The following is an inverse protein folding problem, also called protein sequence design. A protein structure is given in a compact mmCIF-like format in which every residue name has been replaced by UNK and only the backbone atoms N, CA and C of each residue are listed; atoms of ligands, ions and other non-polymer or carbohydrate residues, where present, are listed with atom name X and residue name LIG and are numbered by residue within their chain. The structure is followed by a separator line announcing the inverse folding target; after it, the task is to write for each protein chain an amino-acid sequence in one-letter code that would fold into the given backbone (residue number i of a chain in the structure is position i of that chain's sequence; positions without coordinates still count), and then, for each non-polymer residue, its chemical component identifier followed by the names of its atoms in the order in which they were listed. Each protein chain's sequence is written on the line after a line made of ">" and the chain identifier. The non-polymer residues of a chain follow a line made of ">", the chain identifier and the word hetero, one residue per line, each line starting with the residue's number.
data_IF_897051748187
#
_entry.id   IF_897051748187
#
_cell.length_a   1.000
_cell.length_b   1.000
_cell.length_c   1.000
_cell.angle_alpha   90.00
_cell.angle_beta   90.00
_cell.angle_gamma   90.00
#
_symmetry.space_group_name_H-M   'P 1'
#
loop_
_entity.id
_entity.type
_entity.pdbx_description
1 polymer ?
#
# COMPACT_ATOMS: atom_id res chain seq x y z
N UNK A 1 7.00 5.71 -35.61
CA UNK A 1 6.37 6.19 -34.54
C UNK A 1 7.01 7.64 -33.43
N UNK A 2 6.61 8.83 -33.28
CA UNK A 2 7.51 9.32 -32.66
C UNK A 2 7.65 8.67 -30.80
N UNK A 3 8.41 8.85 -30.49
CA UNK A 3 9.12 8.43 -29.10
C UNK A 3 7.71 9.60 -28.21
N UNK A 4 7.07 8.85 -27.41
CA UNK A 4 6.11 9.54 -26.79
C UNK A 4 7.15 10.52 -25.52
N UNK A 5 6.95 11.76 -25.38
CA UNK A 5 7.43 12.44 -24.39
C UNK A 5 7.63 12.09 -22.82
N UNK A 6 9.24 12.37 -22.83
CA UNK A 6 9.19 11.71 -21.36
C UNK A 6 8.20 12.09 -20.35
N UNK A 7 8.21 11.34 -19.32
CA UNK A 7 6.91 12.37 -18.32
C UNK A 7 7.24 13.15 -17.47
N UNK A 8 6.70 14.02 -17.04
CA UNK A 8 6.97 14.71 -16.23
C UNK A 8 7.81 14.64 -15.19
N UNK A 9 9.27 15.15 -15.01
CA UNK A 9 9.90 14.96 -13.52
C UNK A 9 9.21 15.21 -12.38
N UNK A 10 8.78 14.31 -11.13
CA UNK A 10 8.27 14.78 -10.02
C UNK A 10 8.66 15.30 -9.57
N UNK A 11 8.23 16.40 -8.50
CA UNK A 11 8.44 16.87 -6.88
C UNK A 11 8.40 16.16 -6.06
N UNK A 12 9.26 16.16 -5.30
CA UNK A 12 8.97 15.53 -3.99
C UNK A 12 7.97 15.10 -3.48
N UNK A 13 7.46 13.76 -3.19
CA UNK A 13 5.84 13.76 -2.96
C UNK A 13 5.86 14.03 -1.73
N UNK A 14 6.46 13.94 -0.52
CA UNK A 14 6.16 14.30 0.85
C UNK A 14 6.26 15.85 0.81
N UNK A 15 6.77 16.40 0.09
CA UNK A 15 6.85 18.13 0.25
C UNK A 15 5.73 18.94 -1.19
N UNK A 16 5.59 17.97 -1.90
CA UNK A 16 5.25 18.78 -2.74
C UNK A 16 5.29 19.55 -3.41
N UNK A 17 7.12 19.86 -3.90
CA UNK A 17 7.62 20.97 -4.06
C UNK A 17 8.86 20.58 -4.74
N UNK A 18 9.21 21.65 -5.69
CA UNK A 18 11.01 21.04 -5.73
C UNK A 18 12.11 21.21 -5.02
N UNK A 19 12.71 20.39 -4.54
CA UNK A 19 14.17 20.32 -3.31
C UNK A 19 15.21 19.73 -4.16
N UNK A 20 16.63 20.29 -3.72
CA UNK A 20 17.47 19.45 -4.06
C UNK A 20 17.55 18.09 -3.41
N UNK A 21 17.89 17.10 -5.04
CA UNK A 21 17.85 16.02 -4.27
C UNK A 21 19.69 15.03 -4.87
N UNK A 22 19.61 13.76 -4.61
CA UNK A 22 21.12 13.15 -4.78
C UNK A 22 20.22 12.14 -5.47
N UNK A 23 20.68 11.28 -6.80
CA UNK A 23 20.50 10.39 -7.35
C UNK A 23 21.13 9.18 -6.80
N UNK A 24 20.26 7.86 -6.10
CA UNK A 24 20.49 6.51 -5.97
C UNK A 24 20.87 5.93 -6.99
N UNK A 25 22.11 4.45 -7.28
CA UNK A 25 22.43 4.00 -7.72
C UNK A 25 21.47 2.50 -8.13
N UNK A 26 20.44 2.45 -7.50
CA UNK A 26 19.86 1.09 -7.70
C UNK A 26 19.05 0.89 -8.62
N UNK A 27 17.95 2.16 -9.41
CA UNK A 27 17.24 2.01 -10.14
C UNK A 27 17.54 1.56 -11.61
N UNK A 28 17.65 0.24 -12.61
CA UNK A 28 17.89 0.35 -13.65
C UNK A 28 17.67 1.25 -14.57
N UNK A 29 18.31 1.79 -16.18
CA UNK A 29 17.38 2.88 -16.95
C UNK A 29 16.54 2.10 -17.37
N UNK A 30 15.31 3.15 -17.83
CA UNK A 30 15.39 4.74 -18.08
C UNK A 30 15.02 5.01 -16.71
N UNK A 31 14.76 4.40 -15.25
CA UNK A 31 14.05 4.75 -14.52
C UNK A 31 15.28 5.69 -13.45
N UNK A 32 14.92 6.89 -12.82
CA UNK A 32 15.50 7.24 -11.71
C UNK A 32 14.94 7.68 -10.55
N UNK A 33 16.13 6.99 -9.87
CA UNK A 33 15.59 6.98 -8.12
C UNK A 33 16.36 7.77 -7.65
N UNK A 34 15.54 8.81 -6.76
CA UNK A 34 16.04 10.27 -6.04
C UNK A 34 15.87 9.94 -4.40
N UNK A 35 16.71 11.02 -3.75
CA UNK A 35 16.23 11.33 -2.30
C UNK A 35 16.06 12.50 -2.42
N UNK A 36 15.12 12.93 -2.01
CA UNK A 36 14.79 14.63 -1.28
C UNK A 36 15.98 14.83 0.12
N UNK A 37 16.65 15.59 -0.16
CA UNK A 37 18.32 16.15 0.88
C UNK A 37 17.02 17.07 1.78
N UNK A 38 16.44 17.06 1.96
CA UNK A 38 15.50 17.94 2.92
C UNK A 38 14.72 17.29 3.88
N UNK A 39 13.83 15.88 3.08
CA UNK A 39 12.76 15.23 3.83
C UNK A 39 13.47 13.70 4.13
N UNK A 40 14.83 13.39 3.05
CA UNK A 40 15.05 12.02 3.40
C UNK A 40 14.47 11.02 2.50
N UNK A 41 13.16 11.88 1.72
CA UNK A 41 12.42 10.83 1.07
C UNK A 41 12.84 10.45 -0.35
N UNK A 42 12.77 8.79 -1.15
CA UNK A 42 13.12 8.27 -1.46
C UNK A 42 11.81 8.01 -2.82
N UNK A 43 12.01 8.24 -3.91
CA UNK A 43 10.85 8.14 -4.76
C UNK A 43 11.59 8.20 -6.25
N UNK A 44 10.87 7.47 -7.20
CA UNK A 44 11.07 7.50 -8.28
C UNK A 44 11.08 8.95 -9.28
N UNK A 45 12.09 9.82 -9.49
CA UNK A 45 11.31 11.04 -10.26
C UNK A 45 10.62 10.91 -11.55
N UNK A 46 10.63 9.82 -12.43
CA UNK A 46 9.90 9.59 -13.59
C UNK A 46 9.37 8.35 -13.55
N UNK A 47 7.91 8.78 -12.82
CA UNK A 47 7.46 7.28 -12.73
C UNK A 47 6.55 6.84 -14.04
N UNK A 48 5.78 5.55 -14.46
CA UNK A 48 4.65 5.62 -15.20
C UNK A 48 3.77 6.35 -14.59
N UNK A 49 3.02 6.92 -15.65
CA UNK A 49 1.43 7.38 -15.83
C UNK A 49 0.37 6.28 -15.09
N UNK A 50 -0.65 6.59 -14.86
CA UNK A 50 -1.66 5.73 -14.21
C UNK A 50 -2.09 4.63 -15.46
N UNK A 51 -2.73 5.74 -16.73
CA UNK A 51 -2.87 4.32 -17.93
C UNK A 51 -1.54 3.39 -18.39
N UNK A 52 -0.38 4.23 -18.21
CA UNK A 52 0.87 2.53 -18.19
C UNK A 52 0.62 1.61 -17.10
N UNK A 53 0.08 2.11 -15.54
CA UNK A 53 0.59 0.68 -14.64
C UNK A 53 -1.06 0.12 -14.52
N UNK A 54 -2.18 0.33 -15.60
CA UNK A 54 -3.46 -0.34 -16.08
C UNK A 54 -3.06 -0.80 -16.99
N UNK A 55 -2.00 -0.69 -18.25
CA UNK A 55 -2.10 -1.53 -19.16
C UNK A 55 -0.76 -2.61 -18.79
N UNK A 56 0.66 -1.60 -19.89
CA UNK A 56 1.54 -2.12 -20.01
C UNK A 56 2.76 -2.61 -18.91
N UNK A 57 1.79 -2.03 -17.88
CA UNK A 57 2.80 -2.08 -16.49
C UNK A 57 1.96 -2.83 -15.46
N UNK A 58 1.01 -3.38 -15.87
CA UNK A 58 -0.40 -3.81 -14.55
C UNK A 58 0.72 -4.64 -13.67
N UNK A 59 -0.02 -4.64 -12.85
CA UNK A 59 0.64 -5.51 -11.41
C UNK A 59 0.90 -6.96 -11.60
N UNK A 60 -0.21 -7.27 -12.32
CA UNK A 60 -0.56 -9.23 -12.33
C UNK A 60 0.66 -9.39 -13.31
N UNK A 61 0.84 -9.00 -14.33
CA UNK A 61 2.19 -8.77 -15.46
C UNK A 61 3.76 -8.63 -14.83
N UNK A 62 3.92 -7.64 -14.21
CA UNK A 62 4.89 -6.99 -13.70
C UNK A 62 5.32 -7.97 -12.49
N UNK A 63 4.05 -8.37 -11.39
CA UNK A 63 4.36 -9.43 -10.59
C UNK A 63 5.37 -10.84 -10.90
N UNK A 64 4.12 -11.45 -12.00
CA UNK A 64 4.95 -12.31 -12.56
C UNK A 64 6.31 -12.50 -13.01
N UNK A 65 6.71 -11.65 -13.97
CA UNK A 65 7.79 -11.40 -14.82
C UNK A 65 8.52 -11.24 -13.82
N UNK A 66 9.22 -10.12 -12.13
CA UNK A 66 9.67 -10.22 -11.38
C UNK A 66 10.14 -11.29 -10.66
N UNK A 67 8.85 -11.90 -9.89
CA UNK A 67 9.25 -13.00 -9.21
C UNK A 67 9.68 -14.26 -10.76
N UNK A 68 9.78 -14.51 -11.64
CA UNK A 68 10.55 -15.41 -12.13
C UNK A 68 12.33 -14.73 -12.53
N UNK A 69 12.49 -13.70 -12.81
CA UNK A 69 13.51 -13.51 -12.83
C UNK A 69 14.67 -13.08 -11.46
N UNK A 70 13.70 -13.19 -10.12
CA UNK A 70 14.16 -13.80 -9.06
C UNK A 70 14.34 -14.80 -8.33
N UNK A 71 13.97 -15.67 -9.38
CA UNK A 71 13.36 -17.49 -9.10
C UNK A 71 15.07 -17.83 -9.76
N UNK A 72 15.07 -17.05 -11.04
CA UNK A 72 16.03 -17.46 -11.91
C UNK A 72 17.64 -16.87 -11.26
N UNK A 73 17.85 -16.04 -10.38
CA UNK A 73 18.74 -15.48 -10.09
C UNK A 73 18.63 -15.97 -8.94
N UNK A 74 18.36 -16.35 -7.47
CA UNK A 74 18.02 -16.40 -6.53
C UNK A 74 17.43 -18.00 -5.92
N UNK A 75 17.74 -18.96 -6.66
CA UNK A 75 16.68 -20.21 -6.75
C UNK A 75 16.42 -20.71 -5.27
N UNK A 76 17.88 -20.50 -4.58
CA UNK A 76 17.87 -21.81 -3.09
C UNK A 76 17.37 -20.90 -2.29
N UNK A 77 17.41 -18.75 -2.25
CA UNK A 77 16.79 -18.28 -1.33
C UNK A 77 15.42 -17.63 -1.53
N UNK A 78 15.02 -17.98 -3.12
CA UNK A 78 13.61 -17.89 -2.90
C UNK A 78 12.38 -18.86 -2.44
N UNK A 79 13.01 -20.55 -2.56
CA UNK A 79 12.32 -21.14 -2.66
C UNK A 79 12.32 -21.69 -0.83
N UNK A 80 13.57 -20.78 0.08
CA UNK A 80 13.50 -20.57 1.51
C UNK A 80 12.53 -20.06 2.05
N UNK A 81 12.42 -18.97 0.85
CA UNK A 81 11.79 -17.38 1.69
C UNK A 81 10.12 -18.07 0.90
N UNK A 82 9.75 -18.81 0.23
CA UNK A 82 8.36 -19.19 -0.53
C UNK A 82 7.92 -20.55 0.76
N UNK A 83 9.22 -21.27 0.78
CA UNK A 83 8.14 -22.12 2.55
C UNK A 83 8.19 -21.75 3.60
N UNK A 84 9.26 -20.77 3.86
CA UNK A 84 9.01 -19.98 5.11
C UNK A 84 7.62 -18.87 4.63
N UNK A 85 7.44 -18.58 4.11
CA UNK A 85 5.75 -17.68 3.45
C UNK A 85 4.54 -18.40 3.58
N UNK A 86 4.46 -19.72 2.82
CA UNK A 86 3.80 -20.98 3.31
C UNK A 86 4.09 -21.48 4.69
N UNK A 87 4.58 -21.68 4.83
CA UNK A 87 4.32 -22.14 6.92
C UNK A 87 3.94 -20.92 7.96
N UNK A 88 4.44 -19.63 7.50
CA UNK A 88 3.74 -18.75 8.56
C UNK A 88 2.30 -18.61 7.66
N UNK A 89 1.62 -18.41 6.60
CA UNK A 89 0.17 -18.48 6.08
C UNK A 89 -0.81 -19.42 6.36
N UNK A 90 -0.05 -20.62 6.11
CA UNK A 90 -1.07 -22.20 6.32
C UNK A 90 -0.51 -23.11 7.73
N UNK A 91 0.24 -22.71 8.43
CA UNK A 91 0.83 -23.47 9.99
C UNK A 91 0.14 -22.31 10.51
N UNK A 92 0.95 -21.38 10.66
CA UNK A 92 0.71 -20.16 11.72
C UNK A 92 -0.92 -19.49 11.52
N UNK A 93 -1.16 -19.35 10.14
CA UNK A 93 -2.70 -18.72 10.06
C UNK A 93 -1.94 -17.44 10.10
N UNK A 94 -1.21 -16.88 10.34
CA UNK A 94 -0.68 -15.41 10.61
C UNK A 94 -0.55 -14.49 9.26
N UNK A 95 -1.75 -13.46 8.92
CA UNK A 95 -1.65 -12.27 8.40
C UNK A 95 -1.69 -11.38 9.24
N UNK A 96 -0.75 -10.68 9.42
CA UNK A 96 -0.62 -9.47 10.36
C UNK A 96 -1.05 -8.03 10.19
N UNK A 97 -1.57 -8.06 9.15
CA UNK A 97 -2.57 -6.64 8.67
C UNK A 97 -3.79 -7.37 8.74
N UNK A 98 -4.76 -8.58 8.43
CA UNK A 98 -5.96 -8.96 9.08
C UNK A 98 -6.01 -9.28 10.31
N UNK A 99 -5.29 -9.27 11.17
CA UNK A 99 -4.95 -9.44 12.81
C UNK A 99 -5.24 -8.28 13.08
N UNK A 100 -4.15 -7.25 12.74
CA UNK A 100 -4.91 -5.91 13.27
C UNK A 100 -5.95 -5.10 12.80
N UNK A 101 -6.26 -5.21 11.68
CA UNK A 101 -7.99 -5.13 11.41
C UNK A 101 -8.61 -5.25 11.94
N UNK A 102 -8.79 -6.97 12.50
CA UNK A 102 -9.67 -7.66 13.80
C UNK A 102 -9.36 -6.87 14.90
N UNK A 103 -8.15 -6.08 15.87
CA UNK A 103 -7.94 -6.26 16.76
C UNK A 103 -8.83 -4.62 16.85
N UNK A 104 -8.63 -3.68 15.44
CA UNK A 104 -9.02 -2.36 15.83
C UNK A 104 -10.94 -2.55 15.44
N UNK A 105 -11.18 -3.58 14.36
CA UNK A 105 -12.93 -3.66 13.96
C UNK A 105 -13.49 -4.46 15.44
N UNK A 106 -12.83 -4.87 16.46
CA UNK A 106 -13.68 -6.04 17.23
C UNK A 106 -14.59 -5.33 18.50
N UNK A 107 -14.32 -4.10 18.94
CA UNK A 107 -15.08 -3.39 19.52
C UNK A 107 -15.74 -2.39 18.79
N UNK A 108 -16.06 -2.17 17.32
CA UNK A 108 -16.78 -1.16 16.90
C UNK A 108 -18.42 -1.78 16.82
N UNK A 109 -19.06 -0.62 17.00
CA UNK A 109 -20.60 -0.78 17.66
C UNK A 109 -21.72 -0.08 17.05
N UNK A 110 -21.38 0.58 15.43
CA UNK A 110 -22.06 1.26 14.74
C UNK A 110 -22.55 0.11 13.86
N UNK A 111 -23.68 0.46 12.90
CA UNK A 111 -24.37 0.14 11.94
C UNK A 111 -24.63 0.62 10.52
N UNK A 112 -24.25 0.90 9.54
CA UNK A 112 -23.06 -0.21 8.99
C UNK A 112 -21.96 0.24 9.69
N UNK A 113 -21.12 -0.65 9.71
CA UNK A 113 -19.37 -0.86 9.35
C UNK A 113 -18.82 -0.71 8.35
N UNK A 114 -18.16 0.54 7.72
CA UNK A 114 -17.71 0.47 6.29
C UNK A 114 -15.99 0.20 6.99
N UNK A 115 -15.54 -0.51 5.50
CA UNK A 115 -14.24 -0.72 5.69
C UNK A 115 -13.63 -0.60 4.30
N UNK A 116 -12.61 0.65 3.89
CA UNK A 116 -12.63 1.02 2.72
C UNK A 116 -10.96 0.14 2.37
N UNK A 117 -10.62 -0.48 0.97
CA UNK A 117 -8.94 -0.94 1.00
C UNK A 117 -8.74 -0.46 -0.61
N UNK A 118 -8.03 0.60 -0.61
CA UNK A 118 -7.24 1.29 -1.41
C UNK A 118 -5.99 0.06 -2.50
N UNK A 119 -6.36 -0.27 -3.33
CA UNK A 119 -5.06 -1.79 -4.12
C UNK A 119 -6.46 -2.81 -3.57
N UNK A 120 -7.15 -2.76 -3.44
CA UNK A 120 -8.07 -4.37 -2.73
C UNK A 120 -7.50 -5.95 -3.57
N UNK A 121 -7.03 -5.67 -5.19
CA UNK A 121 -6.84 -6.44 -5.75
C UNK A 121 -7.71 -7.05 -5.65
N UNK A 122 -7.93 -8.65 -5.75
CA UNK A 122 -8.87 -9.42 -6.13
C UNK A 122 -10.33 -9.40 -4.47
N UNK A 123 -9.61 -8.56 -3.80
CA UNK A 123 -10.69 -8.36 -2.35
C UNK A 123 -10.35 -9.46 -1.37
N UNK A 124 -9.56 -10.34 -1.24
CA UNK A 124 -9.02 -12.15 -0.25
C UNK A 124 -8.69 -10.85 0.44
N UNK A 125 -8.22 -9.60 1.17
CA UNK A 125 -7.65 -9.47 2.12
C UNK A 125 -9.09 -9.03 2.76
N UNK A 126 -9.89 -8.04 2.60
CA UNK A 126 -11.24 -7.69 2.79
C UNK A 126 -11.91 -8.93 3.62
N UNK A 127 -12.07 -9.94 2.80
CA UNK A 127 -12.94 -11.08 3.27
C UNK A 127 -12.07 -11.47 4.16
N UNK A 128 -11.28 -12.21 4.28
CA UNK A 128 -9.67 -12.64 5.63
C UNK A 128 -10.86 -11.73 6.57
N UNK A 129 -10.53 -10.58 6.57
CA UNK A 129 -10.79 -9.61 7.89
C UNK A 129 -12.12 -10.29 8.27
N UNK A 130 -12.76 -10.22 7.06
CA UNK A 130 -14.06 -10.51 7.93
C UNK A 130 -14.53 -11.73 8.45
N UNK A 131 -14.16 -12.44 7.97
CA UNK A 131 -14.37 -13.97 8.27
C UNK A 131 -13.66 -14.57 9.16
N UNK A 132 -12.79 -13.79 9.90
CA UNK A 132 -12.02 -13.61 11.15
C UNK A 132 -12.77 -12.69 12.65
N UNK A 133 -13.33 -11.89 12.13
CA UNK A 133 -14.49 -11.47 13.14
C UNK A 133 -15.22 -11.92 13.96
N UNK A 134 -16.02 -11.50 14.84
CA UNK A 134 -17.05 -12.10 15.44
C UNK A 134 -18.28 -11.90 15.14
N UNK A 135 -19.01 -13.08 14.81
CA UNK A 135 -20.23 -12.86 14.31
C UNK A 135 -21.24 -11.84 13.83
N UNK A 136 -20.99 -11.14 15.39
CA UNK A 136 -22.34 -9.88 15.44
C UNK A 136 -21.42 -8.39 14.64
N UNK A 137 -19.87 -8.59 14.41
CA UNK A 137 -19.23 -7.63 14.17
C UNK A 137 -19.46 -7.74 12.06
N UNK A 138 -18.96 -9.48 11.91
CA UNK A 138 -19.17 -9.39 10.97
C UNK A 138 -20.79 -8.92 9.80
N UNK A 139 -21.50 -9.33 10.34
CA UNK A 139 -22.94 -9.39 9.55
C UNK A 139 -22.93 -7.60 9.66
N UNK A 140 -22.22 -7.14 10.23
CA UNK A 140 -22.63 -4.80 9.90
C UNK A 140 -21.10 -4.73 8.89
N UNK A 141 -20.62 -5.60 8.76
CA UNK A 141 -19.18 -5.05 7.74
C UNK A 141 -19.82 -4.82 6.48
N UNK A 142 -19.34 -3.64 6.14
CA UNK A 142 -19.70 -3.44 4.82
C UNK A 142 -18.18 -3.11 3.91
N UNK A 143 -17.92 -4.24 3.20
CA UNK A 143 -16.58 -3.96 2.34
C UNK A 143 -16.44 -2.94 1.07
N UNK A 144 -15.70 -1.90 1.06
CA UNK A 144 -15.69 -1.37 -0.38
C UNK A 144 -14.12 -1.66 -0.72
N UNK A 145 -13.83 -1.70 -1.89
CA UNK A 145 -12.65 -2.01 -2.99
C UNK A 145 -12.48 -0.39 -4.01
N UNK A 146 -11.93 -0.60 -4.23
CA UNK A 146 -10.74 0.49 -5.13
C UNK A 146 -9.51 -0.05 -5.88
N UNK A 147 -9.78 0.14 -7.14
CA UNK A 147 -8.69 -1.38 -7.29
C UNK A 147 -8.50 -0.63 -9.02
N UNK A 148 -7.38 -0.57 -9.93
CA UNK A 148 -6.66 0.50 -10.52
C UNK A 148 -7.04 -1.16 -12.45
N UNK A 149 -6.52 -2.65 -11.73
CA UNK A 149 -6.64 -3.50 -12.99
C UNK A 149 -7.27 -3.54 -13.04
N UNK A 150 -8.20 -3.36 -13.97
CA UNK A 150 -10.23 -3.88 -14.63
C UNK A 150 -10.63 -5.21 -14.08
N UNK A 151 -9.61 -6.07 -14.51
CA UNK A 151 -9.68 -7.85 -14.09
C UNK A 151 -10.17 -8.10 -13.03
N UNK A 152 -8.85 -7.53 -12.12
CA UNK A 152 -8.84 -7.60 -10.50
C UNK A 152 -10.03 -6.62 -9.72
N UNK A 153 -10.34 -5.57 -10.48
CA UNK A 153 -11.84 -5.09 -9.90
C UNK A 153 -12.87 -5.96 -9.66
N UNK A 154 -13.09 -6.51 -11.18
CA UNK A 154 -14.24 -7.11 -11.17
C UNK A 154 -14.09 -8.83 -10.90
N UNK A 155 -12.99 -9.15 -10.59
CA UNK A 155 -12.73 -10.60 -9.70
C UNK A 155 -13.36 -9.97 -7.70
N UNK A 156 -12.80 -8.48 -7.83
CA UNK A 156 -13.32 -8.10 -6.11
C UNK A 156 -14.71 -8.02 -6.11
N UNK A 157 -15.38 -7.38 -6.92
CA UNK A 157 -16.59 -6.89 -6.93
C UNK A 157 -17.45 -8.15 -6.97
N UNK A 158 -17.01 -9.32 -7.43
CA UNK A 158 -17.87 -10.76 -7.30
C UNK A 158 -17.54 -11.31 -5.98
N UNK A 159 -16.87 -10.95 -5.65
CA UNK A 159 -16.33 -11.32 -3.90
C UNK A 159 -17.16 -10.64 -3.04
N UNK A 160 -17.07 -9.30 -3.02
CA UNK A 160 -16.98 -8.33 -1.74
C UNK A 160 -18.94 -8.36 -2.00
N UNK A 161 -19.35 -8.46 -3.34
CA UNK A 161 -20.71 -8.33 -3.22
C UNK A 161 -21.59 -9.96 -2.50
N UNK A 162 -20.48 -10.65 -2.36
CA UNK A 162 -21.33 -11.49 -1.39
C UNK A 162 -21.28 -11.20 -0.25
N UNK A 163 -20.44 -10.08 0.26
CA UNK A 163 -20.62 -9.77 1.90
C UNK A 163 -21.09 -8.34 1.93
N UNK A 164 -22.25 -8.21 1.02
CA UNK A 164 -22.67 -6.71 1.13
C UNK A 164 -22.29 -5.78 0.88
N UNK A 165 -21.12 -5.56 0.20
CA UNK A 165 -19.79 -4.98 -0.33
C UNK A 165 -19.62 -4.44 -1.84
N UNK A 166 -18.80 -3.44 -2.09
CA UNK A 166 -18.32 -3.47 -3.30
C UNK A 166 -17.51 -2.81 -4.00
N UNK A 167 -16.66 -3.30 -5.00
CA UNK A 167 -15.38 -2.64 -5.92
C UNK A 167 -15.38 -1.45 -7.06
N UNK A 168 -15.20 -0.34 -6.80
CA UNK A 168 -14.99 0.47 -7.93
C UNK A 168 -13.19 -0.01 -9.20
N UNK A 169 -13.35 0.12 -9.49
CA UNK A 169 -12.56 -0.08 -11.13
C UNK A 169 -12.29 1.25 -11.41
N UNK A 170 -11.25 1.98 -10.58
CA UNK A 170 -10.20 3.42 -10.54
C UNK A 170 -9.47 3.68 -9.92
N UNK A 171 -8.54 4.61 -10.37
CA UNK A 171 -7.61 4.74 -9.33
C UNK A 171 -8.08 5.61 -8.40
N UNK A 172 -7.36 5.66 -7.17
CA UNK A 172 -7.62 5.57 -5.67
C UNK A 172 -8.33 7.50 -5.59
N UNK A 173 -7.50 8.19 -5.98
CA UNK A 173 -8.52 9.71 -5.90
C UNK A 173 -9.78 10.15 -6.69
N UNK A 174 -9.54 9.51 -8.15
CA UNK A 174 -10.97 9.14 -8.71
C UNK A 174 -12.40 8.50 -7.86
N UNK A 175 -12.02 6.81 -7.61
CA UNK A 175 -12.74 6.42 -6.96
C UNK A 175 -13.43 6.74 -6.06
N UNK A 176 -11.95 7.58 -4.55
CA UNK A 176 -12.30 8.12 -3.50
C UNK A 176 -13.60 9.13 -3.81
N UNK A 177 -13.61 9.96 -5.03
CA UNK A 177 -14.38 11.60 -5.00
C UNK A 177 -15.71 10.29 -5.06
N UNK A 178 -15.76 9.46 -5.34
CA UNK A 178 -17.60 8.60 -5.50
C UNK A 178 -18.09 8.55 -4.51
N UNK A 179 -17.21 8.61 -3.20
CA UNK A 179 -17.56 7.80 -1.89
C UNK A 179 -17.41 8.81 -0.50
N UNK A 180 -18.13 10.15 -1.24
CA UNK A 180 -17.87 11.49 -0.06
C UNK A 180 -19.05 11.33 1.10
N UNK A 181 -20.12 10.50 0.47
CA UNK A 181 -21.35 10.28 1.59
C UNK A 181 -20.87 9.25 2.85
N UNK A 182 -19.90 8.47 2.77
CA UNK A 182 -19.40 7.08 3.36
C UNK A 182 -18.40 7.84 4.31
N UNK A 183 -18.87 7.00 5.75
CA UNK A 183 -17.54 7.48 6.99
C UNK A 183 -17.07 6.17 6.89
N UNK A 184 -16.16 6.18 6.76
CA UNK A 184 -15.05 4.50 6.78
C UNK A 184 -14.58 4.81 8.39
N UNK A 185 -15.06 3.09 9.15
CA UNK A 185 -14.40 2.92 10.24
C UNK A 185 -12.40 2.15 10.58
N UNK A 186 -12.73 1.91 9.26
CA UNK A 186 -11.31 1.56 8.52
C UNK A 186 -11.09 1.68 7.50
N UNK A 187 -9.84 2.23 6.90
CA UNK A 187 -9.26 2.30 5.63
C UNK A 187 -7.61 1.54 5.51
N UNK A 188 -7.64 0.73 4.36
CA UNK A 188 -6.56 -0.39 4.49
C UNK A 188 -5.83 0.61 3.24
N UNK A 189 -4.52 0.51 3.51
CA UNK A 189 -3.36 0.96 2.72
C UNK A 189 -2.22 -0.34 2.36
N UNK A 190 -2.27 -1.30 2.01
CA UNK A 190 -1.61 -2.26 2.39
C UNK A 190 -1.16 -3.02 1.53
N UNK A 191 0.15 -2.08 1.40
CA UNK A 191 1.08 -3.24 -0.14
C UNK A 191 0.30 -1.59 -1.61
N UNK A 192 0.26 -0.59 -1.08
CA UNK A 192 -0.39 0.76 -1.73
C UNK A 192 0.57 1.79 -1.78
N UNK A 193 1.17 2.55 -1.12
CA UNK A 193 1.69 3.80 -0.61
C UNK A 193 2.90 3.63 -1.32
N UNK A 194 3.42 2.57 -1.83
CA UNK A 194 4.61 2.43 -2.46
C UNK A 194 4.38 2.96 -4.00
N UNK A 195 3.55 2.22 -4.34
CA UNK A 195 2.66 2.19 -6.25
C UNK A 195 2.25 3.44 -6.31
N UNK A 196 1.41 4.46 -5.40
CA UNK A 196 0.66 5.47 -5.52
C UNK A 196 1.67 6.93 -5.69
N UNK A 197 1.48 7.65 -7.37
CA UNK A 197 1.99 8.77 -7.82
C UNK A 197 2.09 9.47 -6.96
N UNK A 198 0.54 9.61 -6.37
CA UNK A 198 -0.14 10.84 -5.69
C UNK A 198 0.15 10.62 -3.87
N UNK A 199 1.14 10.08 -2.80
CA UNK A 199 0.75 9.62 -2.03
C UNK A 199 0.34 10.15 -0.82
N UNK A 200 0.66 11.73 -0.39
CA UNK A 200 -0.01 12.55 0.58
C UNK A 200 -1.32 13.48 -0.33
N UNK A 201 -1.87 13.71 -1.35
CA UNK A 201 -3.03 13.31 -1.54
C UNK A 201 -4.01 12.57 -1.37
N UNK A 202 -3.77 11.35 -1.51
CA UNK A 202 -4.47 10.33 -1.41
C UNK A 202 -4.44 9.95 0.52
N UNK A 203 -3.90 9.70 0.85
CA UNK A 203 -3.75 10.27 2.54
C UNK A 203 -4.88 11.29 3.00
N UNK A 204 -4.94 12.71 2.41
CA UNK A 204 -5.21 13.54 3.07
C UNK A 204 -7.47 13.04 2.54
N UNK A 205 -6.95 12.87 1.58
CA UNK A 205 -8.51 11.96 0.70
C UNK A 205 -9.02 10.97 2.11
N UNK A 206 -8.52 10.13 2.46
CA UNK A 206 -8.39 9.29 3.31
C UNK A 206 -8.83 9.84 4.81
N UNK A 207 -8.00 10.70 5.04
CA UNK A 207 -8.46 11.70 6.39
C UNK A 207 -10.29 12.03 6.20
N UNK A 208 -10.79 12.47 4.99
CA UNK A 208 -11.86 13.48 4.63
C UNK A 208 -12.75 12.62 5.06
N UNK A 209 -12.74 11.12 4.46
CA UNK A 209 -13.14 9.92 4.50
C UNK A 209 -13.95 9.22 5.95
N UNK A 210 -12.40 9.16 6.61
CA UNK A 210 -12.28 8.41 7.65
C UNK A 210 -13.23 9.44 9.19
N UNK A 211 -14.09 8.16 9.77
CA UNK A 211 -14.98 8.43 10.55
C UNK A 211 -13.87 9.22 11.80
N UNK A 212 -14.30 10.12 13.29
CA UNK A 212 -13.50 10.67 13.76
C UNK A 212 -13.04 9.65 14.71
N UNK A 213 -13.47 8.59 14.82
CA UNK A 213 -12.95 7.38 15.30
C UNK A 213 -12.33 6.29 14.97
N UNK A 214 -12.23 6.92 13.46
CA UNK A 214 -12.13 5.71 12.44
C UNK A 214 -10.14 5.48 12.35
N UNK A 215 -9.58 4.48 11.98
CA UNK A 215 -8.04 4.59 11.55
C UNK A 215 -7.52 3.84 10.08
N UNK A 216 -6.80 4.22 9.91
CA UNK A 216 -6.37 3.71 8.58
C UNK A 216 -5.08 2.93 8.83
N UNK A 217 -4.99 1.76 8.38
CA UNK A 217 -4.02 0.62 8.92
C UNK A 217 -2.80 0.64 7.26
N UNK A 218 -1.56 1.02 7.40
CA UNK A 218 -0.52 0.98 6.32
C UNK A 218 0.37 -0.11 6.48
N UNK A 219 0.50 -0.88 5.65
CA UNK A 219 1.94 -1.56 5.27
C UNK A 219 2.57 -1.29 4.06
N UNK A 220 3.62 -1.46 4.10
CA UNK A 220 4.76 -0.56 3.26
C UNK A 220 6.16 -1.32 2.80
N UNK A 221 6.92 -1.84 1.86
CA UNK A 221 8.16 -1.84 2.22
C UNK A 221 9.44 -0.93 3.19
N UNK A 222 9.76 -1.90 4.07
CA UNK A 222 11.17 -0.76 4.92
C UNK A 222 12.36 -0.47 4.12
N UNK A 223 12.60 0.71 3.83
CA UNK A 223 13.57 1.18 3.31
C UNK A 223 14.85 0.81 4.08
N UNK A 224 14.50 1.23 5.51
CA UNK A 224 15.73 1.25 6.58
C UNK A 224 15.92 -0.01 6.84
N UNK A 225 15.69 -1.11 6.41
CA UNK A 225 15.73 -2.66 7.02
C UNK A 225 17.36 -3.00 6.51
N UNK A 226 17.22 -4.00 7.39
CA UNK A 226 19.37 -3.77 7.17
C UNK A 226 19.13 -4.74 6.29
N UNK A 227 18.18 -5.49 5.46
CA UNK A 227 18.28 -6.81 4.35
C UNK A 227 18.37 -5.41 3.00
N UNK A 228 17.95 -4.56 2.94
CA UNK A 228 18.20 -3.61 1.96
C UNK A 228 19.40 -3.39 1.95
N UNK A 229 20.18 -3.24 2.84
CA UNK A 229 21.76 -2.68 3.11
C UNK A 229 22.87 -3.65 2.52
N UNK A 230 22.61 -4.67 3.33
CA UNK A 230 23.05 -6.11 2.91
C UNK A 230 23.02 -6.64 0.97
N UNK A 231 21.61 -6.49 0.90
CA UNK A 231 21.40 -6.49 -0.10
C UNK A 231 21.64 -5.87 -1.78
N UNK A 232 21.61 -4.14 -1.45
CA UNK A 232 21.71 -3.34 -2.38
C UNK A 232 20.28 -3.38 -3.51
N UNK A 233 21.19 -3.09 -4.38
CA UNK A 233 19.93 -3.03 -5.70
C UNK A 233 19.31 -4.42 -6.00
N UNK A 234 19.81 -5.76 -4.97
CA UNK A 234 18.78 -6.50 -5.16
C UNK A 234 18.27 -7.15 -4.30
N UNK A 235 17.56 -5.68 -3.33
CA UNK A 235 16.45 -5.94 -1.99
C UNK A 235 14.99 -6.26 -2.37
N UNK A 236 14.18 -7.06 -2.06
CA UNK A 236 12.80 -7.31 -2.49
C UNK A 236 11.91 -6.24 -2.66
N UNK A 237 12.51 -4.95 -2.18
CA UNK A 237 11.66 -4.12 -1.79
C UNK A 237 11.95 -2.98 -3.32
N UNK A 238 12.66 -3.12 -4.15
CA UNK A 238 13.02 -2.45 -5.43
C UNK A 238 12.14 -3.47 -6.52
N UNK A 239 11.25 -2.46 -6.90
CA UNK A 239 10.09 -3.39 -8.01
C UNK A 239 10.22 -2.09 -8.89
N UNK A 240 10.91 -2.43 -10.10
CA UNK A 240 10.43 -1.37 -11.26
C UNK A 240 9.39 -1.77 -11.99
N UNK A 241 8.87 -0.74 -12.42
CA UNK A 241 8.84 0.17 -12.49
C UNK A 241 7.54 0.70 -11.28
N UNK A 242 7.31 -0.66 -10.49
CA UNK A 242 5.81 -0.29 -10.03
C UNK A 242 5.84 0.24 -8.21
N UNK A 243 7.09 -0.36 -7.94
CA UNK A 243 7.23 0.46 -6.71
C UNK A 243 7.93 2.00 -7.31
N UNK A 244 7.21 2.85 -6.91
CA UNK A 244 7.28 4.36 -6.83
C UNK A 244 8.03 4.93 -5.61
N UNK A 245 7.51 5.04 -4.36
CA UNK A 245 7.86 5.18 -3.34
C UNK A 245 8.25 4.39 -2.40
N UNK A 246 9.28 4.71 -1.47
CA UNK A 246 10.17 4.17 -0.77
C UNK A 246 10.33 4.88 1.02
N UNK A 247 9.31 3.91 1.76
CA UNK A 247 9.29 4.53 3.00
C UNK A 247 10.21 4.28 4.11
N UNK A 248 10.73 4.89 4.85
CA UNK A 248 11.57 4.73 5.90
C UNK A 248 10.42 5.01 6.98
N UNK A 249 10.50 4.47 8.53
CA UNK A 249 9.76 4.61 9.80
C UNK A 249 9.62 6.35 10.13
N UNK A 250 10.45 7.08 9.73
CA UNK A 250 10.71 8.63 9.63
C UNK A 250 9.53 8.91 8.62
N UNK A 251 9.81 8.93 7.50
CA UNK A 251 9.41 9.70 6.00
C UNK A 251 7.92 8.78 6.08
N UNK A 252 7.53 7.81 6.81
CA UNK A 252 5.75 7.29 6.96
C UNK A 252 5.07 8.35 7.98
N UNK A 253 5.94 8.67 8.87
CA UNK A 253 5.55 9.61 9.82
C UNK A 253 5.50 10.75 9.92
N UNK A 254 6.24 11.22 8.93
CA UNK A 254 6.18 12.57 8.31
C UNK A 254 5.06 12.97 7.45
N UNK A 255 5.16 11.93 6.33
CA UNK A 255 3.98 11.89 5.46
C UNK A 255 2.75 11.50 5.90
N UNK A 256 2.22 11.02 6.99
CA UNK A 256 0.87 10.90 7.99
C UNK A 256 0.52 12.54 8.54
N UNK A 257 1.49 12.94 9.41
CA UNK A 257 1.39 13.98 10.06
C UNK A 257 0.87 15.28 8.94
N UNK A 258 1.97 15.49 7.60
CA UNK A 258 1.17 16.12 6.64
C UNK A 258 0.32 16.10 6.00
N UNK A 259 -0.47 14.85 6.25
CA UNK A 259 -1.67 14.13 5.88
C UNK A 259 -2.80 14.69 7.31
N UNK A 260 -2.47 15.27 7.92
CA UNK A 260 -3.38 15.45 9.31
C UNK A 260 -3.67 13.97 10.15
N UNK A 261 -2.87 13.38 10.11
CA UNK A 261 -2.95 12.01 11.28
C UNK A 261 -1.76 12.04 11.98
N UNK A 262 -2.72 11.95 12.96
CA UNK A 262 -1.50 11.49 14.13
C UNK A 262 -1.13 9.56 14.35
N UNK A 263 0.41 9.13 14.32
CA UNK A 263 0.70 7.92 14.52
C UNK A 263 0.27 7.54 15.66
N UNK A 264 -0.43 6.47 15.70
CA UNK A 264 -1.17 5.67 16.85
C UNK A 264 -0.35 4.35 17.26
N UNK A 265 0.19 3.99 16.11
CA UNK A 265 0.83 2.60 16.40
C UNK A 265 2.09 2.46 15.62
N UNK A 266 2.92 2.38 15.72
CA UNK A 266 4.35 1.63 14.93
C UNK A 266 5.71 1.27 15.84
N UNK A 267 5.05 0.53 16.39
CA UNK A 267 5.84 -0.18 17.84
C UNK A 267 6.98 -1.00 17.21
N UNK A 268 8.45 -1.69 17.85
CA UNK A 268 9.37 -1.77 17.04
C UNK A 268 9.27 -3.15 16.86
N UNK A 269 8.02 -3.79 16.91
CA UNK A 269 7.77 -5.53 15.70
C UNK A 269 7.40 -4.47 14.85
N UNK A 270 6.68 -3.22 14.09
CA UNK A 270 5.82 -2.84 13.13
C UNK A 270 7.33 -2.22 12.01
N UNK A 271 8.33 -1.86 12.99
CA UNK A 271 9.13 -1.35 12.40
C UNK A 271 10.91 -1.88 12.53
N UNK A 272 10.50 -3.46 12.70
CA UNK A 272 11.99 -4.28 12.81
C UNK A 272 12.93 -4.03 11.85
N UNK A 273 14.10 -3.69 12.14
CA UNK A 273 15.21 -3.57 11.24
C UNK A 273 15.96 -4.75 10.36
N UNK A 274 15.07 -5.94 11.06
CA UNK A 274 15.48 -7.20 10.20
C UNK A 274 14.06 -7.88 8.72
N UNK A 275 13.12 -6.66 9.29
CA UNK A 275 11.76 -6.64 8.64
C UNK A 275 11.64 -5.87 7.26
N UNK A 276 11.26 -6.59 6.12
CA UNK A 276 10.88 -5.83 4.83
C UNK A 276 9.90 -5.20 5.13
N UNK A 277 8.77 -4.84 5.77
CA UNK A 277 7.44 -4.45 5.73
C UNK A 277 7.93 -3.67 7.01
N UNK A 278 7.40 -2.60 6.78
CA UNK A 278 6.62 -1.43 7.97
C UNK A 278 5.41 -1.60 7.74
N UNK A 279 4.90 -1.49 9.25
CA UNK A 279 3.15 -1.47 9.64
C UNK A 279 3.18 0.15 10.45
N UNK A 280 1.90 1.08 10.25
CA UNK A 280 1.81 1.70 10.85
C UNK A 280 -0.08 1.97 11.12
N UNK A 281 -0.61 2.38 12.04
CA UNK A 281 -2.18 2.82 12.39
C UNK A 281 -2.34 4.28 12.53
N UNK A 282 -3.12 4.86 12.09
CA UNK A 282 -2.76 5.75 11.85
C UNK A 282 -4.40 6.57 12.17
N UNK A 283 -4.45 7.34 13.14
CA UNK A 283 -5.68 8.42 13.21
C UNK A 283 -5.88 10.05 13.01
N UNK A 284 -7.24 10.22 13.30
CA UNK A 284 -7.67 11.71 13.05
C UNK A 284 -6.48 12.04 13.83
N UNK A 285 -6.13 13.11 13.41
CA UNK A 285 -5.50 14.49 14.89
C UNK A 285 -6.56 14.69 15.64
N UNK A 286 -6.55 15.01 17.06
CA UNK A 286 -7.95 15.93 17.89
C UNK A 286 -7.07 16.90 17.51
N UNK A 287 -8.04 17.87 16.89
CA UNK A 287 -8.03 19.48 17.10
C UNK A 287 -8.32 19.86 18.44
#
# INVERSE_FOLDING_TARGET
>A
MPAAAPPPERVCPLLERRTATRRLPYAPEPWRLRQCLESGFVYLENPPGYAALEGEHAWEASFARESQTRREAEPRLQAASAAYGRFRREVLRRNKVAGLCRELLAAAAERPIHILDLGCGEGQLLERIIDGLPPAVARRSVPHGIELSPALAARAAARLSRLGGSCEHANALVGMAGLSAVRYRLILLASFLEHEIEPLPVLRRCRELLRDDGQVVVKVPNFACWNRRLRGARWCGFRWPDHVNYFTPATLRSMAERAGFAVLRMRMRDRHPLSDSLYAVLGRTRT
#
